data_IF_424017289655
#
_entry.id   IF_424017289655
#
_cell.length_a   1.000
_cell.length_b   1.000
_cell.length_c   1.000
_cell.angle_alpha   90.00
_cell.angle_beta   90.00
_cell.angle_gamma   90.00
#
_symmetry.space_group_name_H-M   'P 1'
#
loop_
_entity.id
_entity.type
_entity.pdbx_description
1 polymer ?
#
# COMPACT_ATOMS: atom_id res chain seq x y z
N UNK A 1 -3.77 3.77 3.35
CA UNK A 1 -4.43 2.32 3.38
C UNK A 1 -3.94 1.89 4.24
N UNK A 2 -5.06 1.12 5.46
CA UNK A 2 -5.17 0.71 6.18
C UNK A 2 -4.98 -1.26 5.65
N UNK A 3 -4.08 -1.89 5.85
CA UNK A 3 -4.86 -2.96 5.75
C UNK A 3 -5.35 -3.71 6.79
N UNK A 4 -6.71 -3.59 6.37
CA UNK A 4 -7.73 -4.16 7.32
C UNK A 4 -7.76 -5.04 7.19
N UNK A 5 -6.49 -6.13 7.76
CA UNK A 5 -6.92 -7.84 8.03
C UNK A 5 -6.88 -7.70 9.84
N UNK A 6 -7.63 -6.60 10.21
CA UNK A 6 -7.87 -6.55 11.69
C UNK A 6 -9.24 -7.29 12.30
N UNK A 7 -9.36 -8.96 12.49
CA UNK A 7 -10.60 -9.51 12.68
C UNK A 7 -10.17 -9.51 14.51
N UNK A 8 -9.96 -8.40 15.03
CA UNK A 8 -10.36 -8.04 16.46
C UNK A 8 -8.49 -8.27 17.13
N UNK A 9 -7.61 -8.09 16.46
CA UNK A 9 -6.19 -8.33 17.20
C UNK A 9 -5.20 -7.45 16.68
N UNK A 10 -4.35 -6.79 17.90
CA UNK A 10 -2.82 -6.54 16.81
C UNK A 10 -2.36 -7.40 15.83
N UNK A 11 -2.30 -7.03 14.70
CA UNK A 11 -1.73 -8.03 13.64
C UNK A 11 -0.21 -7.64 14.21
N UNK A 12 0.90 -9.14 13.91
CA UNK A 12 2.31 -8.92 14.26
C UNK A 12 2.70 -7.95 13.30
N UNK A 13 3.85 -7.09 13.59
CA UNK A 13 4.58 -6.62 12.68
C UNK A 13 5.05 -6.80 11.51
N UNK A 14 5.03 -7.91 11.31
CA UNK A 14 5.59 -8.85 10.18
C UNK A 14 4.59 -8.53 8.90
N UNK A 15 3.13 -8.34 9.00
CA UNK A 15 1.93 -8.10 8.42
C UNK A 15 2.38 -6.89 7.77
N UNK A 16 2.32 -5.67 9.00
CA UNK A 16 2.58 -4.24 8.13
C UNK A 16 3.92 -4.22 7.20
N UNK A 17 4.86 -4.94 7.91
CA UNK A 17 5.70 -4.14 7.19
C UNK A 17 5.89 -5.59 5.78
N UNK A 18 5.33 -6.59 5.49
CA UNK A 18 5.23 -7.15 3.81
C UNK A 18 4.51 -6.25 3.08
N UNK A 19 3.20 -5.34 4.05
CA UNK A 19 2.21 -4.67 3.32
C UNK A 19 3.22 -3.29 2.37
N UNK A 20 4.12 -2.88 3.62
CA UNK A 20 4.60 -1.72 3.45
C UNK A 20 5.30 -1.69 2.03
N UNK A 21 6.42 -3.17 2.09
CA UNK A 21 7.53 -3.71 1.37
C UNK A 21 6.62 -3.46 -0.38
N UNK A 22 5.58 -4.29 0.09
CA UNK A 22 4.35 -4.58 -1.53
C UNK A 22 4.10 -3.19 -1.91
N UNK A 23 3.48 -2.31 -0.98
CA UNK A 23 3.50 -0.91 -1.42
C UNK A 23 4.93 -0.19 -2.41
N UNK A 24 5.61 -0.35 -1.41
CA UNK A 24 7.41 0.64 -2.38
C UNK A 24 7.12 -0.22 -3.94
N UNK A 25 7.10 -1.50 -4.02
CA UNK A 25 7.98 -2.03 -5.15
C UNK A 25 6.64 -2.27 -6.18
N UNK A 26 5.52 -1.70 -5.77
CA UNK A 26 4.20 -1.60 -6.96
C UNK A 26 4.18 -0.19 -7.37
N UNK A 27 4.33 0.53 -5.69
CA UNK A 27 4.07 2.09 -6.47
C UNK A 27 5.21 2.55 -7.87
N UNK A 28 6.61 1.94 -7.38
CA UNK A 28 7.88 2.02 -8.31
C UNK A 28 7.49 1.42 -9.75
N UNK A 29 6.79 0.48 -9.52
CA UNK A 29 6.19 -0.64 -11.15
C UNK A 29 4.83 0.17 -11.84
N UNK A 30 4.33 0.79 -11.17
CA UNK A 30 2.95 1.64 -11.51
C UNK A 30 3.70 2.89 -12.16
N UNK A 31 4.76 3.68 -11.66
CA UNK A 31 5.44 4.91 -11.97
C UNK A 31 5.83 4.67 -13.34
N UNK A 32 6.88 3.50 -13.56
CA UNK A 32 7.80 2.89 -14.76
C UNK A 32 6.51 2.65 -15.79
N UNK A 33 4.99 2.65 -15.84
CA UNK A 33 4.38 1.82 -16.59
C UNK A 33 3.31 3.28 -16.72
N UNK A 34 3.96 4.39 -16.69
CA UNK A 34 3.21 5.69 -17.05
C UNK A 34 1.99 5.55 -15.70
N UNK A 35 1.29 5.03 -14.72
CA UNK A 35 0.06 4.58 -14.51
C UNK A 35 0.17 5.36 -13.46
N UNK A 36 -1.12 6.82 -12.76
CA UNK A 36 -0.52 7.32 -11.68
C UNK A 36 -1.34 6.59 -10.99
N UNK A 37 -1.54 5.62 -10.55
CA UNK A 37 -2.42 5.14 -8.92
C UNK A 37 -3.27 3.55 -9.62
N UNK A 38 -3.79 3.32 -9.08
CA UNK A 38 -4.85 2.10 -9.48
C UNK A 38 -6.15 2.15 -8.13
N UNK A 39 -7.18 1.47 -9.05
CA UNK A 39 -8.38 1.65 -8.34
C UNK A 39 -8.42 0.33 -7.31
N UNK A 40 -9.14 0.79 -5.99
CA UNK A 40 -9.60 -0.42 -5.43
C UNK A 40 -10.63 0.16 -4.99
N UNK A 41 -12.25 -0.76 -6.13
CA UNK A 41 -13.45 0.00 -6.04
C UNK A 41 -13.49 1.07 -6.41
N UNK A 42 -14.43 1.98 -5.58
CA UNK A 42 -14.74 3.42 -6.42
C UNK A 42 -13.74 3.97 -6.35
N UNK A 43 -12.56 3.78 -5.29
CA UNK A 43 -11.55 4.46 -4.66
C UNK A 43 -10.55 4.58 -5.47
N UNK A 44 -9.72 5.52 -5.91
CA UNK A 44 -8.67 5.87 -6.65
C UNK A 44 -7.70 6.22 -5.65
N UNK A 45 -6.36 5.13 -5.94
CA UNK A 45 -5.20 5.54 -5.01
C UNK A 45 -4.06 5.70 -5.77
N UNK A 46 -3.18 7.09 -5.64
CA UNK A 46 -2.23 7.80 -6.35
C UNK A 46 -0.68 6.87 -5.85
N UNK A 47 0.29 6.82 -6.07
CA UNK A 47 1.58 5.84 -6.17
C UNK A 47 1.89 6.70 -4.86
N UNK A 48 1.78 7.94 -4.80
CA UNK A 48 2.11 8.66 -3.81
C UNK A 48 1.57 8.36 -2.20
N UNK A 49 0.50 7.33 -2.64
CA UNK A 49 -0.42 7.22 -1.18
C UNK A 49 0.16 6.12 -1.19
N UNK A 50 0.49 5.25 -2.23
CA UNK A 50 1.19 3.87 -1.25
C UNK A 50 2.68 3.90 -0.79
N UNK A 51 3.78 4.95 -1.34
CA UNK A 51 4.93 5.51 -1.32
C UNK A 51 5.12 5.80 0.38
N UNK A 52 4.02 7.15 0.42
CA UNK A 52 3.70 7.07 2.31
C UNK A 52 2.95 6.13 3.18
N UNK A 53 2.03 5.31 2.49
CA UNK A 53 2.01 4.40 2.89
C UNK A 53 3.49 3.52 3.60
N UNK A 54 3.79 3.19 2.58
CA UNK A 54 5.53 2.45 2.88
C UNK A 54 6.15 2.98 3.59
N UNK A 55 6.41 4.14 3.92
CA UNK A 55 7.43 4.91 4.83
C UNK A 55 6.66 5.25 6.05
N UNK A 56 5.62 4.95 6.44
CA UNK A 56 5.22 5.28 7.54
C UNK A 56 4.67 3.91 8.36
N UNK A 57 4.46 2.82 7.85
CA UNK A 57 4.73 1.76 8.71
C UNK A 57 6.37 0.92 9.07
#
# INVERSE_FOLDING_TARGET
>A
GLIQLNHGRPQPLQHVVNAAFLASVYSDYLDAADTPGWYCGPNFFTTDVLRDFARTQ
#
